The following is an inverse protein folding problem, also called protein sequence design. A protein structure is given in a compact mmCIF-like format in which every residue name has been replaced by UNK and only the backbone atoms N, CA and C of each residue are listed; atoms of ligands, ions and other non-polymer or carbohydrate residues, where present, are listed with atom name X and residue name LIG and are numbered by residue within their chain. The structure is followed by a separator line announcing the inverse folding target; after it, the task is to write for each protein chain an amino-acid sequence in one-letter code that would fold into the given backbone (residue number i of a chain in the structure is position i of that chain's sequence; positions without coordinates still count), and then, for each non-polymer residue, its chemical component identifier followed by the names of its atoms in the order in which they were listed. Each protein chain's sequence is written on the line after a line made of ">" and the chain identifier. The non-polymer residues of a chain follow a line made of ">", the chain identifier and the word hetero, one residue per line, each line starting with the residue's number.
data_IF_061331075144
#
_entry.id   IF_061331075144
#
_cell.length_a   1.000
_cell.length_b   1.000
_cell.length_c   1.000
_cell.angle_alpha   90.00
_cell.angle_beta   90.00
_cell.angle_gamma   90.00
#
_symmetry.space_group_name_H-M   'P 1'
#
loop_
_entity.id
_entity.type
_entity.pdbx_description
1 polymer ?
#
# COMPACT_ATOMS: atom_id res chain seq x y z
N UNK A 1 -7.77 -5.16 -12.38
CA UNK A 1 -6.15 -5.24 -11.94
C UNK A 1 -6.20 -5.60 -11.15
N UNK A 2 -5.02 -7.08 -10.80
CA UNK A 2 -4.84 -8.21 -9.70
C UNK A 2 -3.79 -6.70 -8.68
N UNK A 3 -4.14 -6.76 -7.70
CA UNK A 3 -2.80 -5.57 -6.89
C UNK A 3 -1.71 -6.57 -6.78
N UNK A 4 -0.21 -5.70 -7.10
CA UNK A 4 0.73 -6.09 -7.48
C UNK A 4 1.95 -6.28 -6.07
N UNK A 5 1.03 -6.24 -5.23
CA UNK A 5 1.81 -6.73 -3.41
C UNK A 5 0.93 -7.47 -3.02
N UNK A 6 1.72 -8.57 -1.49
CA UNK A 6 0.65 -8.70 -0.88
C UNK A 6 0.08 -7.63 0.37
N UNK A 7 -0.80 -7.44 0.56
CA UNK A 7 -1.39 -6.84 1.65
C UNK A 7 -1.35 -7.41 3.50
N UNK A 8 -2.15 -6.80 4.13
CA UNK A 8 -2.03 -7.37 5.30
C UNK A 8 -3.20 -8.58 5.54
N UNK A 9 -4.05 -7.74 4.70
CA UNK A 9 -5.51 -8.72 4.66
C UNK A 9 -5.39 -9.91 3.75
N UNK A 10 -4.48 -9.99 2.66
CA UNK A 10 -3.90 -11.26 2.10
C UNK A 10 -3.10 -12.07 3.27
N UNK A 11 -2.22 -11.47 3.97
CA UNK A 11 -2.05 -11.96 4.74
C UNK A 11 -2.65 -13.25 6.02
N UNK A 12 -3.37 -12.12 6.38
CA UNK A 12 -4.22 -12.75 7.23
C UNK A 12 -5.36 -14.08 6.46
N UNK A 13 -6.19 -13.84 5.06
CA UNK A 13 -6.50 -14.89 4.22
C UNK A 13 -5.38 -16.11 3.76
N UNK A 14 -4.75 -15.56 3.40
CA UNK A 14 -3.88 -16.96 3.15
C UNK A 14 -3.32 -17.88 4.93
N UNK A 15 -3.21 -17.12 5.85
CA UNK A 15 -3.38 -18.02 6.99
C UNK A 15 -4.54 -18.67 7.56
N UNK A 16 -5.43 -17.66 7.05
CA UNK A 16 -6.88 -18.79 7.22
C UNK A 16 -7.26 -19.99 6.49
N UNK A 17 -7.17 -19.66 4.92
CA UNK A 17 -6.96 -20.87 3.71
C UNK A 17 -5.87 -22.07 3.71
N UNK A 18 -4.70 -21.34 4.24
CA UNK A 18 -3.75 -22.45 4.22
C UNK A 18 -2.77 -22.81 5.58
N UNK A 19 -3.27 -22.23 6.54
CA UNK A 19 -3.34 -22.79 7.97
C UNK A 19 -2.01 -22.15 8.69
N UNK A 20 -1.11 -21.54 7.20
CA UNK A 20 0.31 -21.25 8.20
C UNK A 20 0.30 -19.95 7.09
N UNK A 21 1.61 -18.89 7.93
CA UNK A 21 1.63 -18.00 7.42
C UNK A 21 2.86 -17.84 6.09
N UNK A 22 2.56 -17.04 5.08
CA UNK A 22 3.13 -17.26 3.96
C UNK A 22 4.66 -17.07 3.91
N UNK A 23 5.53 -16.89 4.95
CA UNK A 23 7.09 -16.46 5.45
C UNK A 23 7.26 -18.12 5.86
N UNK A 24 6.04 -18.66 6.27
CA UNK A 24 7.02 -20.10 7.02
C UNK A 24 5.78 -21.29 6.09
N UNK A 25 6.05 -21.05 4.90
CA UNK A 25 5.62 -21.93 3.86
C UNK A 25 6.66 -22.13 2.77
N UNK A 26 6.87 -23.69 2.55
CA UNK A 26 7.91 -23.24 1.27
C UNK A 26 7.10 -23.49 0.12
N UNK A 27 7.74 -23.69 -1.36
CA UNK A 27 6.80 -23.66 -2.31
C UNK A 27 5.94 -24.91 -3.20
N UNK A 28 6.54 -26.18 -2.23
CA UNK A 28 5.95 -27.48 -2.01
C UNK A 28 5.04 -27.53 -1.36
N UNK A 29 4.65 -27.35 0.13
CA UNK A 29 4.14 -27.21 0.98
C UNK A 29 2.81 -25.99 0.15
N UNK A 30 3.47 -24.90 -0.39
CA UNK A 30 2.00 -24.16 -1.31
C UNK A 30 1.37 -25.19 -1.88
N UNK A 31 1.93 -25.73 -3.12
CA UNK A 31 1.87 -26.44 -4.26
C UNK A 31 0.83 -27.46 -3.86
N UNK A 32 0.85 -28.24 -2.40
CA UNK A 32 0.00 -29.04 -1.58
C UNK A 32 -0.73 -28.56 -1.10
N UNK A 33 -0.69 -28.03 -0.24
CA UNK A 33 -1.96 -26.62 0.21
C UNK A 33 -2.41 -26.18 -0.91
N UNK A 34 -2.37 -25.84 -1.67
CA UNK A 34 -3.60 -25.44 -2.52
C UNK A 34 -4.16 -26.08 -3.37
N UNK A 35 -3.37 -27.39 -3.71
CA UNK A 35 -4.15 -28.87 -4.35
C UNK A 35 -5.43 -29.25 -2.89
N UNK A 36 -4.89 -29.13 -2.34
CA UNK A 36 -6.21 -29.65 -0.99
C UNK A 36 -7.50 -28.45 -0.98
N UNK A 37 -6.67 -27.36 -1.20
CA UNK A 37 -8.00 -26.46 -0.97
C UNK A 37 -8.72 -26.45 -2.28
N UNK A 38 -8.32 -26.59 -3.63
CA UNK A 38 -8.99 -26.69 -4.77
C UNK A 38 -9.84 -27.46 -4.30
N UNK A 39 -9.97 -28.99 -4.29
CA UNK A 39 -10.63 -30.56 -3.83
C UNK A 39 -11.59 -30.04 -2.57
N UNK A 40 -11.40 -29.05 -2.03
CA UNK A 40 -12.33 -28.55 -0.63
C UNK A 40 -13.83 -27.71 -1.16
N UNK A 41 -13.08 -27.07 -1.85
CA UNK A 41 -13.38 -25.17 -2.52
C UNK A 41 -14.41 -25.32 -3.72
N UNK A 42 -13.53 -26.60 -4.27
CA UNK A 42 -14.27 -26.67 -5.71
C UNK A 42 -15.99 -26.26 -6.26
N UNK A 43 -16.34 -25.85 -7.09
CA UNK A 43 -17.68 -24.96 -6.96
C UNK A 43 -18.74 -26.76 -7.23
N UNK A 44 -18.00 -27.43 -8.11
CA UNK A 44 -18.56 -28.87 -8.09
C UNK A 44 -18.94 -29.79 -6.84
N UNK A 45 -18.46 -29.83 -6.19
CA UNK A 45 -18.56 -30.40 -4.98
C UNK A 45 -20.10 -29.41 -3.79
N UNK A 46 -20.42 -28.45 -4.33
CA UNK A 46 -21.70 -28.04 -3.72
C UNK A 46 -22.62 -27.62 -4.73
N UNK A 47 -22.68 -27.88 -6.19
CA UNK A 47 -23.49 -28.57 -7.19
C UNK A 47 -24.80 -29.29 -6.74
N UNK A 48 -24.05 -30.23 -5.56
CA UNK A 48 -25.51 -31.21 -5.37
C UNK A 48 -26.37 -30.24 -4.09
N UNK A 49 -25.97 -29.13 -3.99
CA UNK A 49 -27.10 -28.23 -3.04
C UNK A 49 -27.61 -27.06 -3.91
N UNK A 50 -29.27 -27.65 -3.89
CA UNK A 50 -30.37 -27.25 -4.97
C UNK A 50 -30.39 -25.53 -4.81
N UNK A 51 -29.85 -24.78 -3.73
CA UNK A 51 -29.48 -23.83 -3.54
C UNK A 51 -28.81 -22.82 -4.02
N UNK A 52 -29.40 -21.78 -5.14
CA UNK A 52 -28.51 -20.83 -5.96
C UNK A 52 -27.67 -20.26 -5.24
N UNK A 53 -28.19 -19.66 -3.99
CA UNK A 53 -26.73 -18.70 -2.96
C UNK A 53 -25.77 -19.44 -2.43
N UNK A 54 -26.04 -20.65 -2.59
CA UNK A 54 -25.09 -21.07 -1.85
C UNK A 54 -23.96 -21.88 -3.04
N UNK A 55 -24.03 -21.68 -4.24
CA UNK A 55 -23.57 -22.27 -5.65
C UNK A 55 -22.98 -20.95 -5.99
N UNK A 56 -23.48 -19.49 -5.35
CA UNK A 56 -22.81 -18.17 -6.14
C UNK A 56 -21.65 -17.92 -4.82
N UNK A 57 -21.78 -18.42 -3.59
CA UNK A 57 -21.20 -18.10 -2.45
C UNK A 57 -19.84 -18.75 -2.47
N UNK A 58 -20.21 -20.39 -2.95
CA UNK A 58 -18.84 -20.80 -2.92
C UNK A 58 -17.98 -20.74 -4.30
N UNK A 59 -18.34 -20.17 -5.50
CA UNK A 59 -17.93 -19.79 -6.67
C UNK A 59 -17.22 -18.97 -6.53
N UNK A 60 -17.88 -17.41 -5.60
CA UNK A 60 -17.12 -16.55 -5.41
C UNK A 60 -15.88 -16.84 -4.41
N UNK A 61 -16.16 -17.48 -3.22
CA UNK A 61 -14.72 -17.76 -2.25
C UNK A 61 -14.02 -18.62 -2.78
N UNK A 62 -14.28 -19.80 -4.14
CA UNK A 62 -13.16 -20.19 -4.62
C UNK A 62 -12.35 -19.45 -5.64
N UNK A 63 -13.03 -18.36 -6.17
CA UNK A 63 -12.57 -16.91 -7.08
C UNK A 63 -11.50 -15.83 -6.10
N UNK A 64 -11.82 -15.83 -5.07
CA UNK A 64 -10.83 -15.48 -4.31
C UNK A 64 -9.84 -16.03 -3.30
N UNK A 65 -9.85 -17.66 -3.57
CA UNK A 65 -8.69 -18.25 -3.30
C UNK A 65 -7.78 -17.75 -4.36
N UNK A 66 -8.22 -18.51 -5.44
CA UNK A 66 -7.36 -18.90 -6.68
C UNK A 66 -7.20 -16.99 -6.98
N UNK A 67 -7.34 -15.92 -6.65
CA UNK A 67 -6.92 -14.72 -6.79
C UNK A 67 -5.45 -14.50 -6.15
N UNK A 68 -5.45 -14.82 -4.67
CA UNK A 68 -4.62 -15.12 -3.34
C UNK A 68 -3.82 -16.07 -4.09
N UNK A 69 -3.66 -16.84 -4.50
CA UNK A 69 -3.14 -18.46 -4.89
C UNK A 69 -2.29 -17.46 -5.89
N UNK A 70 -2.58 -16.82 -6.94
CA UNK A 70 -1.87 -16.15 -7.93
C UNK A 70 -1.10 -14.98 -7.51
N UNK A 71 -1.09 -14.41 -6.20
CA UNK A 71 -0.37 -13.94 -5.77
C UNK A 71 0.55 -14.31 -4.78
N UNK A 72 0.48 -15.38 -4.71
CA UNK A 72 1.57 -16.34 -3.69
C UNK A 72 2.42 -16.78 -4.70
N UNK A 73 2.02 -17.33 -5.56
CA UNK A 73 2.58 -17.61 -7.32
C UNK A 73 3.93 -16.66 -7.57
N UNK A 74 3.37 -15.61 -8.08
CA UNK A 74 3.91 -14.75 -8.46
C UNK A 74 4.98 -13.56 -7.24
N UNK A 75 4.58 -13.82 -5.81
CA UNK A 75 5.94 -13.54 -4.52
C UNK A 75 6.71 -14.85 -4.49
N UNK A 76 6.31 -16.21 -5.10
CA UNK A 76 7.24 -16.98 -4.99
C UNK A 76 8.67 -16.84 -6.01
N UNK A 77 8.08 -16.57 -7.09
CA UNK A 77 8.30 -16.44 -8.82
C UNK A 77 9.63 -15.13 -8.38
N UNK A 78 9.38 -14.08 -7.36
CA UNK A 78 10.07 -12.81 -7.29
C UNK A 78 9.53 -11.85 -8.38
N UNK A 79 8.31 -12.13 -8.64
CA UNK A 79 7.77 -11.00 -9.58
C UNK A 79 6.41 -9.94 -8.39
N UNK A 80 6.61 -10.28 -7.56
CA UNK A 80 5.70 -9.54 -6.49
C UNK A 80 6.70 -9.73 -5.54
N UNK A 81 7.22 -8.40 -4.78
CA UNK A 81 8.37 -8.16 -4.00
C UNK A 81 7.22 -8.19 -2.33
N UNK A 82 7.99 -8.87 -1.61
CA UNK A 82 7.35 -8.95 0.10
C UNK A 82 7.54 -7.28 0.31
N UNK A 83 6.67 -6.81 1.34
CA UNK A 83 7.57 -6.13 2.30
C UNK A 83 8.70 -6.52 2.71
N UNK A 84 9.89 -6.74 2.47
CA UNK A 84 10.74 -7.13 3.07
C UNK A 84 11.12 -5.73 4.59
N UNK A 85 10.91 -6.19 5.93
CA UNK A 85 11.51 -5.58 6.64
C UNK A 85 13.12 -5.08 6.75
N UNK A 86 13.32 -4.18 6.58
CA UNK A 86 15.19 -3.66 6.27
C UNK A 86 15.68 -4.59 7.21
N UNK A 87 16.67 -5.29 7.36
CA UNK A 87 17.70 -5.33 7.49
C UNK A 87 18.67 -4.49 6.24
N UNK A 88 19.09 -3.41 7.06
CA UNK A 88 20.06 -2.19 6.09
C UNK A 88 20.22 -1.30 7.22
N UNK A 89 21.23 -1.41 8.25
CA UNK A 89 21.30 -1.09 9.34
C UNK A 89 21.87 0.80 8.48
N UNK A 90 21.22 1.64 8.66
CA UNK A 90 21.79 3.08 7.69
C UNK A 90 23.01 3.19 9.09
N UNK A 91 23.83 3.82 8.35
CA UNK A 91 24.74 4.47 9.42
C UNK A 91 24.41 5.30 10.39
N UNK A 92 24.53 5.18 11.60
CA UNK A 92 23.68 6.68 13.02
C UNK A 92 24.26 7.81 12.36
N UNK A 93 25.24 8.32 11.43
CA UNK A 93 25.42 9.44 10.75
C UNK A 93 24.74 9.41 9.42
N UNK A 94 23.94 8.84 9.08
CA UNK A 94 22.90 9.11 7.78
C UNK A 94 22.09 10.05 8.12
N UNK A 95 22.37 11.22 7.01
CA UNK A 95 21.71 12.20 6.59
C UNK A 95 20.72 11.85 5.19
N UNK A 96 19.37 12.63 5.28
CA UNK A 96 17.88 12.25 4.96
C UNK A 96 17.64 13.56 4.03
N UNK A 97 17.19 13.81 3.18
CA UNK A 97 16.87 14.89 2.71
C UNK A 97 15.97 15.03 1.15
N UNK A 98 15.10 15.44 0.59
CA UNK A 98 14.34 15.46 -0.45
C UNK A 98 13.96 16.84 -1.28
N UNK A 99 14.43 17.21 -2.55
CA UNK A 99 13.24 17.62 -2.54
C UNK A 99 12.21 17.90 -3.90
N UNK A 100 10.98 18.26 -3.12
CA UNK A 100 9.59 17.73 -4.46
C UNK A 100 9.52 16.16 -4.80
N UNK A 101 9.72 14.62 -3.42
CA UNK A 101 9.73 13.95 -3.56
C UNK A 101 7.49 13.55 -3.80
N UNK A 102 7.21 12.92 -5.25
CA UNK A 102 5.70 13.03 -5.52
C UNK A 102 5.48 11.49 -4.79
N UNK A 103 4.38 12.19 -3.59
CA UNK A 103 3.41 11.17 -3.05
C UNK A 103 2.31 11.36 -4.23
N UNK A 104 1.59 10.08 -5.00
CA UNK A 104 0.48 10.32 -5.44
C UNK A 104 -0.32 8.97 -4.47
N UNK A 105 -1.79 9.17 -4.06
CA UNK A 105 -2.68 8.91 -2.53
C UNK A 105 -3.87 8.22 -3.82
N UNK A 106 -4.29 6.99 -4.29
CA UNK A 106 -5.24 6.73 -5.56
C UNK A 106 -6.92 6.65 -3.88
N UNK A 107 -7.90 6.90 -4.27
CA UNK A 107 -8.82 7.08 -3.05
C UNK A 107 -10.30 7.27 -3.59
N UNK A 108 -11.35 6.67 -3.19
CA UNK A 108 -12.66 6.92 -3.26
C UNK A 108 -13.02 7.60 -2.16
N UNK A 109 -12.48 8.21 -1.34
CA UNK A 109 -12.96 9.42 -0.27
C UNK A 109 -12.40 10.56 -0.86
N UNK A 110 -13.30 11.16 -1.09
CA UNK A 110 -13.76 12.99 -1.81
C UNK A 110 -13.47 13.87 -0.62
N UNK A 111 -13.14 13.45 0.63
CA UNK A 111 -12.43 14.76 1.58
C UNK A 111 -10.95 14.64 1.80
N UNK A 112 -10.51 13.22 1.39
CA UNK A 112 -9.25 12.75 1.73
C UNK A 112 -8.54 14.29 1.24
N UNK A 113 -8.47 15.23 0.21
CA UNK A 113 -7.45 16.19 -0.08
C UNK A 113 -7.47 17.05 0.91
N UNK A 114 -8.89 17.72 1.41
CA UNK A 114 -8.96 18.65 2.85
C UNK A 114 -8.34 17.90 3.78
N UNK A 115 -8.31 16.74 4.16
CA UNK A 115 -7.40 16.46 4.95
C UNK A 115 -6.25 15.96 5.31
N UNK A 116 -5.59 16.02 3.80
CA UNK A 116 -4.18 15.85 3.51
C UNK A 116 -3.93 17.95 3.60
N UNK A 117 -4.42 18.76 2.95
CA UNK A 117 -4.34 19.68 2.86
C UNK A 117 -4.53 21.10 3.81
N UNK A 118 -5.57 20.55 5.27
CA UNK A 118 -6.38 21.62 6.21
C UNK A 118 -6.50 22.42 5.86
N UNK A 119 -8.06 22.99 5.43
CA UNK A 119 -9.19 23.70 5.80
C UNK A 119 -10.41 23.29 5.04
N UNK A 120 -10.94 23.11 5.79
CA UNK A 120 -12.61 22.76 4.95
C UNK A 120 -13.04 23.89 4.22
N UNK A 121 -13.17 23.63 3.09
CA UNK A 121 -14.05 24.34 1.97
C UNK A 121 -13.48 25.72 1.29
N UNK A 122 -11.95 25.43 1.42
CA UNK A 122 -11.25 26.76 0.13
C UNK A 122 -11.01 25.76 -0.81
N UNK A 123 -10.64 26.08 -1.72
CA UNK A 123 -10.16 25.80 -3.23
C UNK A 123 -8.71 25.58 -3.42
N UNK A 124 -8.26 24.32 -2.99
CA UNK A 124 -6.70 23.97 -3.36
C UNK A 124 -6.37 24.30 -4.29
N UNK A 125 -5.47 25.30 -4.69
CA UNK A 125 -4.74 25.63 -5.85
C UNK A 125 -3.36 24.80 -6.31
N UNK A 126 -2.90 24.48 -6.78
CA UNK A 126 -1.58 24.06 -7.57
C UNK A 126 -0.38 25.10 -6.65
N UNK A 127 0.20 24.48 -6.40
CA UNK A 127 1.46 25.24 -5.65
C UNK A 127 1.44 25.50 -4.41
N UNK A 128 0.01 25.44 -3.56
CA UNK A 128 0.01 25.83 -2.03
C UNK A 128 0.68 24.38 -1.28
N UNK A 129 1.53 25.30 -0.42
CA UNK A 129 2.50 24.75 0.57
C UNK A 129 1.63 24.74 1.83
N UNK A 130 1.57 23.46 2.67
CA UNK A 130 1.43 22.63 3.66
C UNK A 130 2.22 22.64 4.62
N UNK A 131 2.97 23.20 5.92
CA UNK A 131 3.57 22.70 6.50
C UNK A 131 3.51 21.39 7.21
N UNK A 132 3.66 20.54 7.60
CA UNK A 132 3.62 19.49 8.35
C UNK A 132 3.93 19.63 9.50
N UNK A 133 3.11 19.27 11.02
CA UNK A 133 3.64 19.47 12.21
C UNK A 133 4.44 18.92 12.91
N UNK A 134 5.11 19.75 13.70
CA UNK A 134 6.66 18.96 14.46
C UNK A 134 8.05 19.13 13.45
N UNK A 135 7.36 19.33 12.06
CA UNK A 135 8.60 18.99 11.12
C UNK A 135 9.07 21.00 10.53
N UNK A 136 9.79 21.41 9.62
CA UNK A 136 10.10 22.01 8.72
C UNK A 136 9.63 21.76 7.32
N UNK A 137 9.49 20.35 7.22
CA UNK A 137 8.80 19.53 5.98
C UNK A 137 7.28 19.86 5.54
N UNK A 138 7.32 20.49 4.16
CA UNK A 138 6.27 20.98 3.73
C UNK A 138 5.55 20.16 2.69
N UNK A 139 4.20 19.48 2.20
CA UNK A 139 3.67 19.00 1.34
C UNK A 139 3.25 20.52 0.46
N UNK A 140 3.58 19.51 -0.89
CA UNK A 140 2.95 21.23 -2.15
C UNK A 140 1.66 20.25 -3.29
N UNK A 141 0.79 20.83 -3.24
CA UNK A 141 -0.31 20.03 -4.16
C UNK A 141 0.48 20.44 -5.30
N UNK A 142 -0.16 19.32 -6.31
CA UNK A 142 0.28 18.97 -7.74
C UNK A 142 -0.39 19.37 -8.93
N UNK A 143 -1.50 19.33 -8.52
CA UNK A 143 -3.34 19.60 -9.74
C UNK A 143 -4.21 20.03 -8.70
N UNK A 144 -5.01 20.67 -9.31
CA UNK A 144 -6.36 21.43 -9.23
C UNK A 144 -7.66 20.51 -9.29
N UNK A 145 -7.81 20.37 -7.97
CA UNK A 145 -8.63 19.12 -7.50
C UNK A 145 -9.96 19.82 -7.37
N UNK A 146 -10.83 19.60 -8.50
CA UNK A 146 -12.08 20.13 -8.88
C UNK A 146 -13.24 19.22 -8.41
N UNK A 147 -13.21 18.27 -7.68
CA UNK A 147 -14.50 16.98 -7.28
C UNK A 147 -15.76 17.34 -7.87
N UNK A 148 -15.72 16.45 -9.32
CA UNK A 148 -17.01 16.04 -9.42
C UNK A 148 -16.84 14.49 -10.19
N UNK A 149 -17.92 13.90 -9.46
CA UNK A 149 -18.55 12.85 -10.08
C UNK A 149 -18.96 11.98 -9.16
N UNK A 150 -20.42 10.83 -9.76
CA UNK A 150 -20.86 9.93 -8.85
C UNK A 150 -19.85 8.33 -9.59
N UNK A 151 -19.27 7.67 -8.70
CA UNK A 151 -18.16 6.16 -8.94
C UNK A 151 -17.03 6.86 -8.42
N UNK A 152 -16.76 8.06 -7.50
CA UNK A 152 -15.68 8.89 -7.25
C UNK A 152 -13.83 7.83 -7.10
N UNK A 153 -13.20 8.19 -8.05
CA UNK A 153 -11.58 7.67 -7.61
C UNK A 153 -10.77 8.46 -8.44
N UNK A 154 -10.20 9.31 -7.14
CA UNK A 154 -9.07 10.13 -7.49
C UNK A 154 -8.53 9.87 -7.33
N UNK A 155 -6.66 10.17 -7.55
CA UNK A 155 -5.52 10.57 -7.50
C UNK A 155 -5.17 11.46 -6.75
N UNK A 156 -4.61 11.66 -5.63
CA UNK A 156 -4.36 13.34 -5.31
C UNK A 156 -2.82 13.23 -5.04
N UNK A 157 -2.39 14.09 -5.90
CA UNK A 157 -0.75 14.12 -6.27
C UNK A 157 0.07 15.40 -5.36
N UNK A 158 0.36 15.17 -4.63
CA UNK A 158 1.61 16.42 -4.35
C UNK A 158 2.86 16.07 -4.05
N UNK A 159 4.01 16.96 -3.79
CA UNK A 159 5.02 16.83 -3.37
C UNK A 159 5.49 16.98 -1.93
N UNK A 160 6.80 15.94 -1.68
CA UNK A 160 7.04 16.18 0.13
C UNK A 160 8.24 16.70 -0.12
N UNK A 161 8.74 17.99 0.68
CA UNK A 161 10.27 18.81 0.80
C UNK A 161 10.67 18.64 1.81
N UNK A 162 11.81 17.60 2.27
CA UNK A 162 12.10 17.95 3.76
C UNK A 162 13.77 18.35 3.72
N UNK A 163 14.30 18.39 4.51
CA UNK A 163 15.42 18.56 4.79
C UNK A 163 16.41 17.46 5.83
N UNK A 164 17.36 17.79 5.90
CA UNK A 164 18.43 16.80 7.23
C UNK A 164 17.79 17.31 8.41
N UNK A 165 17.27 18.35 8.98
CA UNK A 165 16.55 18.45 10.37
C UNK A 165 15.59 17.73 10.52
N UNK A 166 14.89 17.42 9.32
CA UNK A 166 13.72 16.94 9.59
C UNK A 166 13.76 15.46 10.06
N UNK A 167 12.63 15.03 11.34
CA UNK A 167 12.62 13.49 11.10
C UNK A 167 11.49 13.08 10.13
N UNK A 168 12.49 12.00 9.88
CA UNK A 168 11.58 11.41 8.07
C UNK A 168 10.21 10.49 9.53
N UNK A 169 10.16 9.74 10.38
CA UNK A 169 9.41 9.20 11.18
C UNK A 169 7.91 10.09 11.60
N UNK A 170 8.74 11.53 11.79
CA UNK A 170 6.78 12.41 12.22
C UNK A 170 6.36 12.88 10.65
N UNK A 171 7.17 12.71 9.67
CA UNK A 171 6.53 12.71 8.35
C UNK A 171 6.22 11.68 7.63
N UNK A 172 6.14 10.53 7.74
CA UNK A 172 5.94 9.46 7.55
C UNK A 172 4.35 9.17 8.48
N UNK A 173 4.80 9.06 9.76
CA UNK A 173 3.38 8.85 11.05
C UNK A 173 2.62 9.66 10.54
N UNK A 174 2.98 11.03 10.30
CA UNK A 174 1.56 12.60 9.81
C UNK A 174 1.33 11.66 8.53
N UNK A 175 1.53 11.57 7.69
CA UNK A 175 1.19 10.96 6.50
C UNK A 175 0.30 9.49 6.43
N UNK A 176 0.79 8.62 7.19
CA UNK A 176 0.19 7.52 7.17
C UNK A 176 -1.09 7.76 8.14
N UNK A 177 -1.11 8.49 9.25
CA UNK A 177 -2.46 9.01 9.94
C UNK A 177 -3.50 9.61 9.29
N UNK A 178 -2.75 10.39 8.08
CA UNK A 178 -4.28 11.02 7.11
C UNK A 178 -5.08 10.30 6.40
N UNK A 179 -4.09 9.01 6.03
CA UNK A 179 -4.39 8.63 4.53
C UNK A 179 -4.88 7.06 5.51
N UNK A 180 -4.48 6.76 6.38
CA UNK A 180 -4.89 5.00 6.70
C UNK A 180 -6.16 4.87 6.68
N UNK A 181 -6.97 3.68 6.39
CA UNK A 181 -8.42 3.31 6.31
C UNK A 181 -9.25 4.13 5.17
N UNK A 182 -8.19 5.24 4.33
CA UNK A 182 -9.04 6.08 3.64
C UNK A 182 -8.44 6.19 1.91
N UNK A 183 -7.38 5.74 1.95
CA UNK A 183 -6.25 5.67 1.12
C UNK A 183 -6.48 4.18 0.21
N UNK A 184 -6.82 4.26 -0.88
CA UNK A 184 -7.05 2.55 -1.12
C UNK A 184 -5.49 2.24 -2.36
N UNK A 185 -4.12 3.10 -2.39
CA UNK A 185 -3.19 2.99 -2.99
C UNK A 185 -2.29 4.46 -2.52
N UNK A 186 -1.15 3.30 -2.37
CA UNK A 186 0.25 4.89 -2.14
C UNK A 186 1.11 4.64 -2.86
N UNK A 187 1.43 5.80 -3.89
CA UNK A 187 2.44 5.88 -4.83
C UNK A 187 3.73 6.75 -4.06
N UNK A 188 4.76 7.00 -4.15
CA UNK A 188 6.20 7.16 -3.92
C UNK A 188 7.11 6.95 -5.13
N UNK A 189 7.32 8.39 -5.24
CA UNK A 189 8.30 8.00 -7.25
C UNK A 189 7.92 7.36 -7.60
N UNK A 190 7.05 7.25 -8.08
CA UNK A 190 6.62 5.90 -9.39
C UNK A 190 6.31 4.25 -8.70
N UNK A 191 6.80 4.34 -7.26
CA UNK A 191 6.60 3.29 -6.59
C UNK A 191 5.63 2.78 -5.75
N UNK A 192 5.01 1.46 -6.10
CA UNK A 192 3.41 1.65 -4.65
C UNK A 192 3.63 0.88 -3.78
N UNK A 193 3.37 1.88 -2.84
CA UNK A 193 3.85 1.62 -1.34
C UNK A 193 2.94 1.37 -0.95
N UNK A 194 2.74 0.05 0.63
CA UNK A 194 1.84 -0.50 0.95
C UNK A 194 1.51 0.84 1.98
N UNK A 195 -0.19 0.87 2.40
CA UNK A 195 -0.46 2.09 3.62
C UNK A 195 0.27 2.01 5.33
N UNK A 196 1.50 1.61 5.01
CA UNK A 196 1.95 0.75 6.32
C UNK A 196 3.04 2.01 6.76
N UNK A 197 3.12 2.24 8.10
CA UNK A 197 4.64 2.83 8.53
C UNK A 197 5.68 2.31 8.59
N UNK A 198 5.99 1.19 8.67
CA UNK A 198 7.18 0.61 8.16
C UNK A 198 7.67 0.55 6.64
N UNK A 199 6.47 1.00 5.83
CA UNK A 199 6.94 0.27 4.33
C UNK A 199 7.08 1.45 3.46
N UNK A 200 6.10 3.09 4.39
CA UNK A 200 6.44 3.96 3.86
C UNK A 200 7.80 4.29 4.87
N UNK A 201 8.33 4.17 5.67
CA UNK A 201 9.81 4.52 6.09
C UNK A 201 10.73 3.91 5.26
N UNK A 202 10.42 2.62 5.05
CA UNK A 202 11.48 1.88 4.35
C UNK A 202 11.74 2.81 2.83
N UNK A 203 10.65 3.03 1.85
CA UNK A 203 10.79 3.47 0.97
C UNK A 203 11.55 4.92 1.19
N UNK A 204 10.70 5.93 1.85
CA UNK A 204 11.79 7.00 2.33
C UNK A 204 12.99 7.42 2.42
N UNK A 205 12.87 6.37 3.24
CA UNK A 205 15.04 6.35 3.65
C UNK A 205 15.28 6.27 2.82
N UNK A 206 15.03 4.97 1.93
CA UNK A 206 15.65 4.80 0.64
C UNK A 206 16.10 5.82 -0.51
N UNK A 207 14.83 6.22 -0.88
CA UNK A 207 14.92 7.34 -1.70
C UNK A 207 15.36 8.60 -1.25
N UNK A 208 15.86 8.69 -0.20
CA UNK A 208 16.36 10.38 0.11
C UNK A 208 17.49 10.35 1.12
N UNK A 209 18.06 8.72 1.04
CA UNK A 209 19.21 8.95 1.56
C UNK A 209 20.60 9.56 1.16
N UNK A 210 21.12 10.62 1.63
CA UNK A 210 22.06 11.46 1.17
C UNK A 210 23.34 10.28 1.26
N UNK A 211 23.90 9.82 0.32
CA UNK A 211 25.69 9.46 0.73
C UNK A 211 26.16 10.51 0.74
N UNK A 212 27.18 10.24 1.98
CA UNK A 212 28.13 10.96 2.78
C UNK A 212 29.15 10.57 1.23
N UNK A 213 29.41 11.39 0.25
CA UNK A 213 30.25 11.39 -0.33
C UNK A 213 31.17 10.94 0.22
N UNK A 214 32.58 9.96 -0.03
CA UNK A 214 33.72 10.22 -0.24
C UNK A 214 34.26 11.25 -1.35
N UNK A 215 34.88 11.99 -1.41
CA UNK A 215 35.47 12.63 -2.02
C UNK A 215 36.13 12.29 -3.31
#
# INVERSE_FOLDING_TARGET
>A
MTSTFITNTDKEEILKYFGKPLEEMDVEEFRKALKGIRSKYHPDNFEKFEDETVREMATERFQAIQALADKMEAWYQGKIGTLERPSGDFNPGAQFAFDKMKIEVITSDKDLKYHLFGTQYRWLLYGDKFKIPGTKAHIVMDEDHRGVSIGFRETIRMYVTFGVDDAIEAIVMWLYNRIKDRGDSLIIEGNVIPIEPDAMMRHIRKTSYLEIGAG
#
